data_IF_012836545471
#
_entry.id   IF_012836545471
#
_cell.length_a   1.000
_cell.length_b   1.000
_cell.length_c   1.000
_cell.angle_alpha   90.00
_cell.angle_beta   90.00
_cell.angle_gamma   90.00
#
_symmetry.space_group_name_H-M   'P 1'
#
loop_
_entity.id
_entity.type
_entity.pdbx_description
1 polymer ?
#
# COMPACT_ATOMS: atom_id res chain seq x y z
N UNK A 1 -10.47 -11.03 15.59
CA UNK A 1 -9.57 -11.69 15.18
C UNK A 1 -8.53 -11.17 15.19
N UNK A 2 -6.88 -11.37 15.37
CA UNK A 2 -5.79 -10.69 15.41
C UNK A 2 -5.48 -10.73 13.78
N UNK A 3 -4.53 -9.59 13.71
CA UNK A 3 -3.64 -9.93 12.39
C UNK A 3 -2.49 -8.86 12.84
N UNK A 4 -1.04 -9.04 12.09
CA UNK A 4 -0.27 -8.56 12.07
C UNK A 4 -0.10 -7.05 11.09
N UNK A 5 0.62 -5.93 11.29
CA UNK A 5 0.73 -5.23 10.78
C UNK A 5 2.05 -4.60 10.23
N UNK A 6 2.17 -4.86 8.62
CA UNK A 6 3.33 -4.69 7.83
C UNK A 6 3.74 -3.40 7.30
N UNK A 7 5.03 -2.91 6.84
CA UNK A 7 5.18 -1.96 6.87
C UNK A 7 6.55 -1.87 6.24
N UNK A 8 6.99 -1.55 4.76
CA UNK A 8 7.98 -1.70 4.08
C UNK A 8 8.42 -0.37 4.29
N UNK A 9 9.80 0.22 4.39
CA UNK A 9 10.10 0.85 4.98
C UNK A 9 11.68 1.32 3.89
N UNK A 10 11.71 2.41 3.01
CA UNK A 10 12.76 2.93 2.03
C UNK A 10 13.92 3.68 2.76
N UNK A 11 15.08 3.67 2.29
CA UNK A 11 16.29 4.27 3.04
C UNK A 11 15.78 5.71 3.17
N UNK A 12 14.95 6.23 2.77
CA UNK A 12 14.01 7.77 2.23
C UNK A 12 13.49 8.08 3.40
N UNK A 13 12.38 6.79 4.00
CA UNK A 13 11.29 7.26 4.78
C UNK A 13 11.78 6.72 6.02
N UNK A 14 13.01 6.19 6.73
CA UNK A 14 13.42 6.34 7.88
C UNK A 14 12.55 7.16 9.07
N UNK A 15 13.06 8.44 8.90
CA UNK A 15 12.42 9.67 9.46
C UNK A 15 11.06 9.52 9.47
N UNK A 16 10.47 9.37 8.77
CA UNK A 16 8.56 9.05 8.04
C UNK A 16 8.18 8.15 8.95
N UNK A 17 8.94 6.91 9.11
CA UNK A 17 7.94 5.75 9.61
C UNK A 17 7.79 6.00 10.92
N UNK A 18 8.70 7.00 12.10
CA UNK A 18 8.62 7.54 13.33
C UNK A 18 7.01 8.12 13.54
N UNK A 19 7.01 9.14 13.00
CA UNK A 19 5.70 10.03 13.02
C UNK A 19 4.99 9.30 12.22
N UNK A 20 5.17 7.94 11.12
CA UNK A 20 3.59 7.25 10.20
C UNK A 20 3.38 6.19 12.14
N UNK A 21 4.01 5.80 12.37
CA UNK A 21 3.76 5.01 13.64
C UNK A 21 2.90 5.88 14.80
N UNK A 22 3.14 6.81 14.98
CA UNK A 22 2.72 7.84 16.41
C UNK A 22 1.52 7.76 15.92
N UNK A 23 1.25 8.26 14.84
CA UNK A 23 -0.27 8.90 13.90
C UNK A 23 -1.01 7.34 14.13
N UNK A 24 -0.82 6.46 13.13
CA UNK A 24 -1.38 5.21 12.58
C UNK A 24 -1.75 4.45 13.95
N UNK A 25 -0.97 4.29 14.84
CA UNK A 25 -0.82 3.22 15.65
C UNK A 25 -1.83 2.80 16.48
N UNK A 26 -2.73 3.91 16.96
CA UNK A 26 -3.87 4.12 17.74
C UNK A 26 -4.87 4.06 16.74
N UNK A 27 -4.70 3.94 15.79
CA UNK A 27 -6.48 4.08 14.60
C UNK A 27 -6.51 2.83 13.71
N UNK A 28 -5.35 2.27 13.98
CA UNK A 28 -5.70 0.43 13.14
C UNK A 28 -6.44 -0.28 14.71
N UNK A 29 -7.25 -0.67 14.93
CA UNK A 29 -7.79 -1.33 16.12
C UNK A 29 -7.26 -3.29 15.70
N UNK A 30 -6.90 -4.22 16.50
CA UNK A 30 -6.93 -5.73 16.33
C UNK A 30 -6.01 -6.07 15.81
N UNK A 31 -4.40 -5.37 15.66
CA UNK A 31 -3.25 -5.40 14.88
C UNK A 31 -2.70 -6.25 16.08
N UNK A 32 -1.74 -7.30 16.44
CA UNK A 32 -1.01 -7.91 17.29
C UNK A 32 0.56 -7.27 17.57
N UNK A 33 1.17 -7.10 16.08
CA UNK A 33 2.84 -6.89 16.14
C UNK A 33 2.71 -5.90 15.17
N UNK A 34 3.42 -4.99 14.90
CA UNK A 34 3.95 -4.22 13.72
C UNK A 34 5.21 -5.01 13.25
N UNK A 35 5.77 -4.70 12.02
CA UNK A 35 6.99 -5.35 11.50
C UNK A 35 7.33 -4.03 10.37
N UNK A 36 8.48 -3.91 10.71
CA UNK A 36 9.21 -2.92 9.46
C UNK A 36 10.22 -3.78 8.83
N UNK A 37 9.87 -3.94 7.30
CA UNK A 37 10.88 -4.46 6.17
C UNK A 37 11.61 -3.25 6.08
N UNK A 38 13.16 -3.47 6.67
CA UNK A 38 14.12 -2.10 5.98
C UNK A 38 15.65 -3.02 5.90
N UNK A 39 16.34 -2.41 4.69
CA UNK A 39 17.67 -2.76 4.64
C UNK A 39 18.13 -2.40 5.50
N UNK A 40 17.89 -1.43 6.34
CA UNK A 40 19.04 -0.52 7.54
C UNK A 40 18.12 -1.27 8.61
N UNK A 41 19.21 -2.09 9.51
CA UNK A 41 18.81 -2.98 10.98
C UNK A 41 18.87 -1.80 12.06
N UNK A 42 19.42 -0.39 11.55
CA UNK A 42 19.25 0.91 12.31
C UNK A 42 17.60 1.14 13.01
N UNK A 43 16.70 0.80 11.88
CA UNK A 43 15.54 1.59 11.97
C UNK A 43 15.19 0.76 12.96
N UNK A 44 14.87 1.62 14.13
CA UNK A 44 14.20 1.43 15.47
C UNK A 44 13.47 2.12 15.62
N UNK A 45 12.12 1.62 16.01
CA UNK A 45 10.68 2.30 16.34
C UNK A 45 10.10 1.41 18.01
N UNK A 46 9.53 2.30 18.98
CA UNK A 46 8.87 1.38 20.04
C UNK A 46 7.58 1.10 19.54
N UNK A 47 7.86 -0.61 20.02
CA UNK A 47 6.65 -1.16 19.85
C UNK A 47 7.30 -2.07 18.22
N UNK A 48 8.06 -2.05 17.34
CA UNK A 48 8.15 -2.09 16.42
C UNK A 48 8.93 -3.17 16.19
N UNK A 49 8.89 -5.03 15.11
CA UNK A 49 9.74 -5.67 14.88
C UNK A 49 10.68 -5.18 13.60
N UNK A 50 11.87 -5.01 13.90
CA UNK A 50 12.36 -4.50 12.47
C UNK A 50 13.25 -6.09 11.56
N UNK A 51 12.62 -6.23 10.48
CA UNK A 51 13.34 -7.18 9.92
C UNK A 51 14.01 -6.79 8.41
N UNK A 52 15.35 -7.53 8.75
CA UNK A 52 15.76 -7.43 7.49
C UNK A 52 15.60 -7.62 6.07
N UNK A 53 15.61 -6.88 5.00
CA UNK A 53 14.54 -7.32 3.78
C UNK A 53 15.67 -8.24 3.07
N UNK A 54 17.08 -8.41 3.47
CA UNK A 54 17.58 -9.87 3.05
C UNK A 54 17.23 -10.84 3.21
N UNK A 55 16.71 -11.24 4.31
CA UNK A 55 16.23 -12.30 4.40
C UNK A 55 15.11 -12.82 3.21
N UNK A 56 14.52 -11.90 1.85
CA UNK A 56 13.43 -12.24 1.66
C UNK A 56 14.56 -12.85 0.08
N UNK A 57 14.09 -13.78 -0.67
CA UNK A 57 14.41 -14.83 -1.31
C UNK A 57 15.16 -13.77 -2.66
N UNK A 58 15.10 -12.24 -3.28
CA UNK A 58 15.29 -11.39 -3.86
C UNK A 58 15.51 -9.98 -3.34
N UNK A 59 16.37 -9.34 -4.03
CA UNK A 59 16.34 -8.04 -3.57
C UNK A 59 16.56 -6.97 -4.61
N UNK A 60 16.65 -5.73 -4.60
CA UNK A 60 16.98 -5.01 -5.52
C UNK A 60 17.63 -5.18 -6.83
N UNK A 61 19.05 -5.66 -6.73
CA UNK A 61 19.59 -5.95 -7.73
C UNK A 61 18.83 -7.66 -8.44
N UNK A 62 18.34 -8.41 -7.84
CA UNK A 62 17.09 -9.19 -8.69
C UNK A 62 16.75 -8.86 -9.32
N UNK A 63 15.88 -7.92 -9.03
CA UNK A 63 14.88 -6.76 -9.75
C UNK A 63 15.33 -5.90 -11.21
N UNK A 64 16.49 -5.34 -11.14
CA UNK A 64 17.72 -4.77 -11.81
C UNK A 64 17.57 -5.74 -12.81
N UNK A 65 18.60 -7.63 -12.48
CA UNK A 65 18.82 -7.85 -13.46
C UNK A 65 18.15 -8.85 -14.19
N UNK A 66 16.95 -8.91 -13.98
CA UNK A 66 15.51 -9.38 -14.57
C UNK A 66 14.52 -8.51 -15.81
N UNK A 67 14.58 -7.20 -15.05
CA UNK A 67 13.66 -5.82 -15.71
C UNK A 67 15.05 -5.53 -16.80
N UNK A 68 16.30 -5.62 -16.69
CA UNK A 68 17.22 -5.00 -17.02
C UNK A 68 17.29 -3.80 -17.43
N UNK A 69 16.89 -3.14 -16.12
CA UNK A 69 16.73 -1.40 -16.10
C UNK A 69 16.97 -1.12 -14.73
N UNK A 70 17.71 0.29 -14.62
CA UNK A 70 17.51 0.76 -12.79
C UNK A 70 16.57 1.85 -12.77
N UNK A 71 15.52 1.72 -13.89
CA UNK A 71 13.96 2.41 -13.76
C UNK A 71 13.62 2.02 -12.53
N UNK A 72 12.98 2.35 -11.68
CA UNK A 72 12.11 2.64 -10.40
C UNK A 72 12.68 0.82 -9.73
N UNK A 73 13.72 0.31 -9.48
CA UNK A 73 13.61 -1.12 -9.08
C UNK A 73 13.09 -1.49 -7.71
N UNK A 74 13.04 -0.19 -7.05
CA UNK A 74 12.28 -0.12 -5.47
C UNK A 74 10.98 -0.32 -5.60
N UNK A 75 10.15 -0.01 -6.83
CA UNK A 75 9.18 0.11 -6.90
C UNK A 75 8.53 -1.42 -6.87
N UNK A 76 8.92 -2.60 -7.65
CA UNK A 76 8.62 -3.68 -7.74
C UNK A 76 9.13 -4.32 -6.81
N UNK A 77 10.75 -4.27 -6.02
CA UNK A 77 11.14 -4.62 -5.09
C UNK A 77 9.96 -4.72 -3.66
N UNK A 78 9.45 -3.26 -3.39
CA UNK A 78 8.63 -3.02 -2.00
C UNK A 78 7.30 -3.75 -2.94
N UNK A 79 6.65 -3.87 -3.80
CA UNK A 79 5.54 -5.08 -4.15
C UNK A 79 5.95 -6.69 -3.69
N UNK A 80 6.79 -7.24 -4.39
CA UNK A 80 7.33 -8.59 -3.96
C UNK A 80 7.34 -8.56 -2.15
N UNK A 81 7.97 -7.55 -1.17
CA UNK A 81 8.35 -7.12 -0.29
C UNK A 81 6.70 -7.66 0.40
N UNK A 82 6.01 -7.14 0.39
CA UNK A 82 4.32 -7.12 0.99
C UNK A 82 3.87 -8.23 0.18
N UNK A 83 4.04 -9.03 -0.66
CA UNK A 83 3.35 -10.04 -1.06
C UNK A 83 3.78 -11.74 -0.22
N UNK A 84 5.45 -11.36 -0.10
CA UNK A 84 5.48 -12.28 0.39
C UNK A 84 6.61 -12.20 2.09
N UNK A 85 5.62 -11.07 2.58
CA UNK A 85 5.68 -10.66 4.04
C UNK A 85 5.39 -12.10 5.06
N UNK A 86 4.26 -12.65 4.64
CA UNK A 86 3.08 -13.71 4.93
C UNK A 86 3.95 -14.95 4.92
N UNK A 87 5.19 -15.15 4.05
CA UNK A 87 5.79 -16.45 4.39
C UNK A 87 7.15 -16.45 5.21
N UNK A 88 8.01 -15.68 4.85
CA UNK A 88 9.07 -14.76 5.06
C UNK A 88 9.59 -14.41 6.86
N UNK A 89 8.36 -13.54 7.18
CA UNK A 89 8.93 -13.03 8.62
C UNK A 89 8.13 -14.67 9.06
N UNK A 90 9.23 -14.25 10.57
CA UNK A 90 8.88 -15.79 10.91
C UNK A 90 7.21 -15.16 12.24
N UNK A 91 7.40 -16.05 12.80
CA UNK A 91 5.61 -15.76 13.48
C UNK A 91 4.64 -15.13 12.82
N UNK A 92 4.74 -14.58 11.89
CA UNK A 92 3.62 -13.75 11.29
C UNK A 92 2.20 -14.23 11.11
N UNK A 93 0.96 -13.78 11.70
CA UNK A 93 0.03 -13.99 11.75
C UNK A 93 -0.78 -15.05 10.20
N UNK A 94 -1.81 -15.53 9.95
CA UNK A 94 -2.51 -15.94 9.07
C UNK A 94 -2.94 -14.93 7.98
N UNK A 95 -3.54 -13.44 8.66
CA UNK A 95 -3.66 -12.30 8.35
C UNK A 95 -2.61 -11.24 8.37
N UNK A 96 -2.25 -10.67 7.90
CA UNK A 96 -1.21 -8.84 7.90
C UNK A 96 -2.04 -8.05 6.41
N UNK A 97 -1.83 -7.16 7.72
CA UNK A 97 -2.03 -5.42 6.95
C UNK A 97 -1.52 -4.93 6.62
N UNK A 98 -0.91 -4.47 4.96
CA UNK A 98 0.06 -3.94 4.86
C UNK A 98 -0.56 -2.13 4.83
N UNK A 99 0.86 -1.49 4.82
CA UNK A 99 0.43 -0.25 5.34
C UNK A 99 1.84 0.50 4.54
N UNK A 100 1.33 1.38 3.66
CA UNK A 100 2.42 2.26 3.04
C UNK A 100 2.96 3.28 4.26
N UNK A 101 4.35 3.45 3.98
CA UNK A 101 4.95 3.86 5.53
C UNK A 101 4.56 5.35 5.30
N UNK A 102 4.32 6.02 4.00
CA UNK A 102 3.96 7.33 3.93
C UNK A 102 2.60 7.90 3.87
N UNK A 103 1.88 6.92 4.39
CA UNK A 103 0.21 7.15 4.46
C UNK A 103 -0.36 7.80 5.93
N UNK A 104 -1.29 8.55 6.64
CA UNK A 104 -1.39 8.76 7.49
C UNK A 104 -2.88 9.05 8.05
N UNK A 105 -3.41 8.37 8.80
CA UNK A 105 -4.82 7.88 8.92
C UNK A 105 -5.22 9.06 9.63
N UNK A 106 -6.61 9.95 9.74
CA UNK A 106 -7.18 10.98 10.13
C UNK A 106 -8.21 10.64 11.28
N UNK A 107 -8.72 9.12 10.89
CA UNK A 107 -9.51 8.49 11.81
C UNK A 107 -9.25 7.05 11.99
N UNK A 108 -9.80 6.40 12.90
CA UNK A 108 -9.96 4.88 12.87
C UNK A 108 -10.65 4.44 11.97
N UNK A 109 -9.85 3.07 11.20
CA UNK A 109 -10.21 2.52 10.39
C UNK A 109 -10.15 0.71 10.88
N UNK A 110 -11.28 0.06 10.35
CA UNK A 110 -11.46 -1.56 10.65
C UNK A 110 -11.11 -2.01 9.38
N UNK A 111 -10.40 -2.95 9.62
CA UNK A 111 -9.56 -3.76 8.03
C UNK A 111 -10.83 -5.41 8.34
N UNK A 112 -11.18 -5.67 9.26
CA UNK A 112 -11.89 -6.78 9.56
C UNK A 112 -13.28 -6.84 10.19
N UNK A 113 -14.07 -7.27 9.39
CA UNK A 113 -15.49 -7.02 9.73
C UNK A 113 -16.74 -8.56 9.67
N UNK A 114 -16.93 -9.12 10.87
CA UNK A 114 -17.64 -10.19 10.57
C UNK A 114 -16.68 -11.31 9.61
N UNK A 115 -15.60 -11.60 9.86
CA UNK A 115 -14.65 -12.55 9.80
C UNK A 115 -14.23 -12.30 8.05
N UNK A 116 -14.85 -11.39 7.86
CA UNK A 116 -13.90 -10.39 6.43
C UNK A 116 -13.45 -9.33 6.45
N UNK A 117 -12.71 -9.46 5.23
CA UNK A 117 -11.51 -8.30 5.06
C UNK A 117 -12.03 -7.31 4.45
N UNK A 118 -11.77 -5.82 4.83
CA UNK A 118 -12.29 -5.22 4.28
C UNK A 118 -11.10 -4.13 3.11
N UNK A 119 -11.65 -4.46 1.94
CA UNK A 119 -10.61 -3.75 0.81
C UNK A 119 -11.39 -2.55 0.92
N UNK A 120 -10.22 -1.55 0.64
CA UNK A 120 -10.48 -0.13 -0.44
C UNK A 120 -10.26 -0.31 -1.55
N UNK A 121 -11.04 0.52 -2.25
CA UNK A 121 -11.33 0.59 -3.61
C UNK A 121 -11.01 2.12 -3.57
N UNK A 122 -10.29 2.97 -4.62
CA UNK A 122 -9.87 3.84 -5.29
C UNK A 122 -10.76 3.79 -6.72
N UNK A 123 -10.44 4.76 -7.70
CA UNK A 123 -11.09 4.63 -8.94
C UNK A 123 -9.89 4.96 -10.11
N UNK A 124 -9.09 4.62 -9.60
CA UNK A 124 -7.19 5.11 -10.40
C UNK A 124 -7.77 3.67 -11.59
N UNK A 125 -7.13 4.39 -12.71
CA UNK A 125 -6.81 3.17 -13.72
C UNK A 125 -6.00 3.58 -14.64
N UNK A 126 -4.95 3.16 -13.79
CA UNK A 126 -3.38 2.78 -14.43
C UNK A 126 -2.94 1.37 -15.23
N UNK A 127 -3.33 1.85 -16.85
CA UNK A 127 -3.40 0.63 -18.10
C UNK A 127 -1.88 -0.34 -17.77
N UNK A 128 -0.88 -0.08 -17.82
CA UNK A 128 0.29 -0.07 -17.21
C UNK A 128 0.21 -1.48 -16.29
N UNK A 129 -0.68 -1.30 -15.25
CA UNK A 129 -0.49 -2.12 -14.16
C UNK A 129 -2.07 -3.15 -14.90
N UNK A 130 -3.21 -2.77 -15.64
CA UNK A 130 -3.40 -4.03 -15.83
C UNK A 130 -2.38 -5.01 -16.96
N UNK A 131 -2.47 -4.40 -17.85
CA UNK A 131 -1.73 -5.20 -18.86
C UNK A 131 -0.20 -5.89 -18.36
N UNK A 132 0.20 -5.73 -17.32
CA UNK A 132 1.45 -7.06 -16.24
C UNK A 132 -0.03 -7.87 -15.60
N UNK A 133 -0.87 -7.97 -15.23
CA UNK A 133 -1.72 -8.43 -14.54
C UNK A 133 -2.42 -9.66 -15.49
N UNK A 134 -2.99 -9.06 -16.84
CA UNK A 134 -2.96 -10.02 -17.82
C UNK A 134 -1.98 -10.97 -18.24
N UNK A 135 -0.86 -10.23 -18.41
CA UNK A 135 0.59 -10.78 -18.48
C UNK A 135 0.90 -11.98 -17.48
N UNK A 136 0.33 -11.83 -16.19
CA UNK A 136 0.92 -12.42 -15.42
C UNK A 136 0.05 -13.94 -15.03
N UNK A 137 -1.10 -13.86 -15.23
CA UNK A 137 -2.25 -15.13 -15.62
C UNK A 137 -3.26 -14.19 -16.61
N UNK A 138 -3.77 -15.12 -17.65
CA UNK A 138 -4.95 -14.94 -18.43
C UNK A 138 -6.19 -14.65 -17.59
N UNK A 139 -6.24 -15.53 -16.64
CA UNK A 139 -7.66 -15.21 -16.03
C UNK A 139 -7.51 -14.04 -14.79
N UNK A 140 -6.18 -13.41 -14.51
CA UNK A 140 -6.48 -11.89 -14.13
C UNK A 140 -7.10 -10.72 -14.82
N UNK A 141 -8.10 -10.42 -14.20
CA UNK A 141 -8.49 -9.54 -15.06
C UNK A 141 -9.49 -7.98 -14.17
N UNK A 142 -9.87 -7.01 -14.22
CA UNK A 142 -10.43 -6.57 -13.57
C UNK A 142 -11.82 -6.91 -13.70
N UNK A 143 -12.18 -6.72 -12.31
CA UNK A 143 -13.30 -7.28 -11.78
C UNK A 143 -14.55 -6.06 -12.32
N UNK A 144 -14.18 -4.77 -11.68
CA UNK A 144 -14.91 -3.53 -11.94
C UNK A 144 -14.53 -2.71 -12.76
N UNK A 145 -15.48 -1.97 -13.50
CA UNK A 145 -14.77 -0.89 -14.68
C UNK A 145 -14.47 0.54 -13.88
N UNK A 146 -15.08 0.71 -12.52
CA UNK A 146 -15.21 1.95 -11.94
C UNK A 146 -14.22 1.57 -10.48
N UNK A 147 -13.98 0.87 -10.28
CA UNK A 147 -12.94 0.08 -9.20
C UNK A 147 -11.75 -0.54 -9.18
N UNK A 148 -10.73 0.23 -8.60
CA UNK A 148 -9.00 -0.16 -8.40
C UNK A 148 -8.82 -0.75 -7.27
N UNK A 149 -8.18 -1.90 -6.92
CA UNK A 149 -7.43 -2.10 -5.75
C UNK A 149 -6.44 -1.39 -5.53
N UNK A 150 -5.53 -0.47 -6.41
CA UNK A 150 -4.87 0.77 -6.04
C UNK A 150 -4.91 1.66 -5.27
N UNK A 151 -4.44 2.07 -3.75
CA UNK A 151 -4.61 2.07 -2.95
C UNK A 151 -3.16 2.40 -1.31
N UNK A 152 -3.17 2.87 -0.37
CA UNK A 152 -2.19 2.46 0.32
C UNK A 152 -2.01 1.61 1.59
N UNK A 153 -3.40 0.56 1.44
CA UNK A 153 -3.05 -0.24 2.49
C UNK A 153 -3.80 -1.83 1.59
N UNK A 154 -3.38 -2.68 2.03
CA UNK A 154 -4.43 -4.12 1.89
C UNK A 154 -4.09 -4.79 3.16
N UNK A 155 -5.39 -5.80 3.21
CA UNK A 155 -5.27 -7.00 4.55
C UNK A 155 -5.12 -7.78 3.52
N UNK A 156 -3.93 -8.78 3.75
CA UNK A 156 -3.63 -10.18 3.19
C UNK A 156 -4.05 -11.29 3.65
N UNK A 157 -4.36 -12.56 3.34
CA UNK A 157 -4.08 -14.03 4.02
C UNK A 157 -3.37 -14.40 3.01
N UNK A 158 -2.75 -14.99 4.05
CA UNK A 158 -1.73 -16.27 3.38
C UNK A 158 -1.99 -17.15 2.62
N UNK A 159 -3.11 -18.12 3.00
CA UNK A 159 -4.07 -19.21 2.29
C UNK A 159 -4.20 -18.65 1.33
N UNK A 160 -4.36 -17.09 0.40
CA UNK A 160 -4.94 -16.51 -0.64
C UNK A 160 -4.02 -16.22 -1.47
N UNK A 161 -3.04 -15.57 -0.67
CA UNK A 161 -1.30 -15.41 -1.84
C UNK A 161 -1.15 -16.48 -1.81
N UNK A 162 -0.72 -17.76 -1.10
CA UNK A 162 -0.46 -19.21 -1.72
C UNK A 162 -1.62 -19.31 -2.75
N UNK A 163 -2.71 -19.19 -3.13
CA UNK A 163 -3.36 -20.05 -3.99
C UNK A 163 -3.26 -18.88 -5.38
N UNK A 164 -2.88 -17.54 -5.11
CA UNK A 164 -2.45 -16.63 -6.37
C UNK A 164 -1.15 -17.63 -7.09
N UNK A 165 -0.09 -16.95 -5.71
CA UNK A 165 1.27 -17.87 -5.98
C UNK A 165 1.29 -19.26 -6.90
N UNK A 166 0.34 -20.13 -6.55
CA UNK A 166 0.41 -21.71 -7.23
C UNK A 166 -0.14 -21.72 -8.61
N UNK A 167 -1.26 -20.54 -8.75
CA UNK A 167 -1.92 -20.41 -10.10
C UNK A 167 -1.00 -19.62 -11.00
N UNK A 168 -0.16 -18.47 -10.95
CA UNK A 168 0.75 -17.88 -11.14
C UNK A 168 1.77 -19.15 -11.78
N UNK A 169 2.55 -19.38 -10.70
CA UNK A 169 3.68 -20.79 -10.88
C UNK A 169 3.63 -21.90 -11.35
N UNK A 170 2.47 -22.17 -12.01
CA UNK A 170 1.52 -23.71 -12.36
C UNK A 170 1.78 -23.19 -14.12
N UNK A 171 1.33 -21.56 -14.61
CA UNK A 171 1.20 -21.39 -15.67
C UNK A 171 2.40 -20.76 -16.01
N UNK A 172 3.47 -20.32 -15.20
CA UNK A 172 4.60 -19.50 -15.86
C UNK A 172 5.92 -21.29 -15.77
N UNK A 173 5.77 -21.93 -14.60
CA UNK A 173 6.63 -22.69 -14.43
C UNK A 173 8.25 -22.27 -13.83
N UNK A 174 7.82 -21.45 -13.21
CA UNK A 174 8.87 -20.93 -12.57
C UNK A 174 8.24 -19.80 -11.11
N UNK A 175 9.30 -19.64 -10.04
CA UNK A 175 8.46 -19.26 -8.69
C UNK A 175 8.16 -17.67 -9.43
N UNK A 176 6.79 -17.46 -8.47
CA UNK A 176 6.25 -16.26 -8.65
C UNK A 176 6.71 -15.26 -8.50
N UNK A 177 7.87 -14.52 -7.55
CA UNK A 177 8.53 -13.28 -8.50
C UNK A 177 9.04 -13.16 -9.59
N UNK A 178 10.01 -14.29 -10.03
CA UNK A 178 10.66 -14.37 -11.35
C UNK A 178 9.59 -14.19 -12.29
N UNK A 179 8.08 -14.99 -12.35
CA UNK A 179 7.23 -14.65 -13.10
C UNK A 179 6.49 -13.07 -12.98
N UNK A 180 6.32 -12.70 -11.85
CA UNK A 180 5.63 -11.42 -11.43
C UNK A 180 6.99 -10.22 -12.38
N UNK A 181 7.86 -10.30 -12.32
CA UNK A 181 8.96 -9.35 -13.09
C UNK A 181 8.95 -10.04 -13.80
N UNK A 182 8.85 -10.62 -14.84
CA UNK A 182 9.14 -11.07 -15.99
C UNK A 182 7.81 -10.42 -16.83
N UNK A 183 6.35 -10.68 -15.94
CA UNK A 183 5.46 -10.17 -16.86
C UNK A 183 5.60 -8.71 -16.83
N UNK A 184 5.99 -7.72 -16.38
CA UNK A 184 6.81 -6.76 -16.42
C UNK A 184 7.20 -6.40 -18.06
N UNK A 185 4.98 -5.13 -18.78
CA UNK A 185 5.76 -5.64 -20.30
C UNK A 185 6.79 -4.37 -20.75
N UNK A 186 8.11 -4.70 -21.36
CA UNK A 186 9.02 -4.21 -21.79
C UNK A 186 9.01 -2.59 -21.99
N UNK A 187 7.57 -2.38 -23.15
CA UNK A 187 7.64 -1.05 -23.29
C UNK A 187 7.41 0.17 -22.10
N UNK A 188 7.56 -0.61 -20.66
CA UNK A 188 6.88 0.02 -19.94
C UNK A 188 8.23 0.22 -18.84
N UNK A 189 9.20 -0.82 -19.08
CA UNK A 189 9.92 -0.99 -17.94
C UNK A 189 11.32 0.49 -17.62
N UNK A 190 11.02 1.37 -18.76
CA UNK A 190 12.15 2.55 -18.60
C UNK A 190 11.45 4.02 -18.33
N UNK A 191 10.07 3.67 -18.55
CA UNK A 191 8.96 5.13 -18.27
C UNK A 191 8.09 5.24 -17.25
N UNK A 192 7.41 4.14 -16.76
CA UNK A 192 6.85 4.21 -15.88
C UNK A 192 6.41 2.96 -15.03
N UNK A 193 5.71 2.84 -14.04
CA UNK A 193 5.98 1.67 -13.18
C UNK A 193 4.31 0.94 -13.87
N UNK A 194 4.48 -0.43 -14.02
CA UNK A 194 3.58 -0.97 -14.25
C UNK A 194 3.19 -2.34 -13.97
N UNK A 195 3.36 -2.19 -12.36
CA UNK A 195 2.87 -3.62 -11.87
C UNK A 195 2.26 -2.92 -10.42
N UNK A 196 1.25 -3.55 -9.63
CA UNK A 196 0.78 -3.40 -8.54
C UNK A 196 -0.32 -4.31 -7.78
N UNK A 197 0.48 -4.55 -6.82
CA UNK A 197 0.11 -6.21 -5.82
C UNK A 197 -1.52 -5.80 -5.51
N UNK A 198 -1.54 -4.55 -5.10
CA UNK A 198 -3.02 -4.47 -4.16
C UNK A 198 -3.62 -4.63 -5.64
N UNK A 199 -3.82 -3.85 -6.88
CA UNK A 199 -4.71 -4.54 -7.98
C UNK A 199 -5.12 -5.84 -8.08
N UNK A 200 -3.31 -6.34 -8.07
CA UNK A 200 -3.58 -8.04 -8.55
C UNK A 200 -4.48 -8.78 -7.68
N UNK A 201 -3.90 -8.33 -6.07
CA UNK A 201 -5.11 -9.33 -5.23
C UNK A 201 -5.97 -8.58 -4.78
N UNK A 202 -7.02 -7.51 -4.97
CA UNK A 202 -7.85 -7.30 -4.58
C UNK A 202 -8.76 -8.03 -5.84
N UNK A 203 -7.95 -7.99 -7.45
CA UNK A 203 -9.12 -8.48 -8.76
C UNK A 203 -9.22 -10.09 -8.12
N UNK A 204 -8.09 -10.48 -7.87
CA UNK A 204 -7.68 -12.20 -7.41
C UNK A 204 -9.50 -12.65 -6.13
N UNK A 205 -8.98 -11.46 -5.67
CA UNK A 205 -9.83 -12.25 -4.31
C UNK A 205 -11.29 -11.56 -4.93
N UNK A 206 -11.86 -10.89 -5.42
CA UNK A 206 -13.29 -10.74 -6.03
C UNK A 206 -13.64 -11.58 -6.83
N UNK A 207 -12.70 -12.23 -7.49
CA UNK A 207 -12.89 -13.30 -9.19
C UNK A 207 -13.06 -14.56 -7.96
N UNK A 208 -12.49 -15.09 -7.10
CA UNK A 208 -12.40 -16.29 -6.14
C UNK A 208 -12.85 -16.39 -5.05
N UNK A 209 -12.89 -15.48 -4.27
CA UNK A 209 -13.16 -15.40 -2.99
C UNK A 209 -14.17 -14.16 -2.48
N UNK A 210 -15.07 -13.64 -3.27
CA UNK A 210 -16.37 -12.59 -3.04
C UNK A 210 -16.71 -12.54 -1.88
N UNK A 211 -17.00 -13.43 -1.27
CA UNK A 211 -18.28 -13.93 -0.22
C UNK A 211 -16.87 -13.74 1.13
N UNK A 212 -15.89 -13.80 0.93
CA UNK A 212 -14.85 -13.25 2.08
C UNK A 212 -14.51 -11.71 2.05
N UNK A 213 -14.65 -10.92 1.11
CA UNK A 213 -14.26 -9.68 1.15
C UNK A 213 -15.81 -8.33 1.38
N UNK A 214 -15.31 -7.52 2.18
CA UNK A 214 -16.22 -5.98 2.13
C UNK A 214 -15.27 -5.64 1.72
N UNK A 215 -16.15 -4.40 0.26
CA UNK A 215 -15.34 -3.22 -0.37
C UNK A 215 -15.80 -2.31 -0.03
N UNK A 216 -15.02 -1.49 0.59
CA UNK A 216 -15.51 -0.16 0.93
C UNK A 216 -14.72 1.23 0.12
N UNK A 217 -15.15 2.46 0.05
CA UNK A 217 -14.67 3.60 0.34
C UNK A 217 -14.06 3.89 1.27
N UNK A 218 -12.57 4.43 1.16
CA UNK A 218 -12.15 5.71 2.30
C UNK A 218 -11.41 6.55 1.39
N UNK A 219 -11.82 7.99 2.07
CA UNK A 219 -11.07 9.02 0.76
C UNK A 219 -9.91 9.20 1.61
N UNK A 220 -9.06 9.31 0.82
CA UNK A 220 -7.29 9.83 0.82
C UNK A 220 -7.55 10.67 -0.20
N UNK A 221 -6.18 11.85 0.25
CA UNK A 221 -5.68 12.46 -0.78
C UNK A 221 -3.95 12.20 -0.43
N UNK A 222 -3.65 13.29 -2.10
CA UNK A 222 -2.00 12.97 -1.48
C UNK A 222 -2.19 15.01 -1.13
N UNK A 223 -0.39 15.17 -0.21
CA UNK A 223 -0.63 16.00 0.52
C UNK A 223 -0.60 17.72 0.03
N UNK A 224 -0.03 17.38 -1.46
CA UNK A 224 0.19 18.23 -2.29
C UNK A 224 -0.93 18.81 -2.73
N UNK A 225 -2.37 18.49 -3.12
CA UNK A 225 -3.48 18.44 -3.57
C UNK A 225 -4.38 18.48 -2.24
N UNK A 226 -4.56 18.18 -0.70
CA UNK A 226 -5.49 18.46 0.02
C UNK A 226 -6.72 19.39 0.02
N UNK A 227 -5.71 20.64 -0.16
CA UNK A 227 -6.37 22.05 0.06
C UNK A 227 -7.26 21.89 -1.41
N UNK A 228 -6.99 21.84 -1.81
CA UNK A 228 -7.59 21.74 -3.56
C UNK A 228 -8.98 20.82 -3.21
N UNK A 229 -8.62 19.47 -3.04
CA UNK A 229 -9.63 18.58 -2.95
C UNK A 229 -10.64 18.74 -1.86
N UNK A 230 -10.04 19.12 -0.41
CA UNK A 230 -11.49 19.47 0.17
C UNK A 230 -12.10 21.00 -0.81
N UNK A 231 -11.46 21.71 -1.17
CA UNK A 231 -12.30 22.81 -1.38
C UNK A 231 -13.32 22.18 -2.71
N UNK A 232 -12.90 21.31 -3.51
CA UNK A 232 -13.38 20.91 -4.74
C UNK A 232 -15.21 20.14 -4.08
N UNK A 233 -15.00 19.51 -2.64
CA UNK A 233 -15.99 18.74 -2.19
C UNK A 233 -17.10 20.08 -1.63
N UNK A 234 -16.85 21.03 -1.23
CA UNK A 234 -17.75 22.35 -0.46
C UNK A 234 -19.09 22.39 -1.83
N UNK A 235 -19.95 22.88 -0.90
CA UNK A 235 -20.90 23.52 -2.07
C UNK A 235 -20.67 24.71 -2.63
N UNK A 236 -21.22 24.78 -4.00
CA UNK A 236 -20.99 26.41 -4.31
C UNK A 236 -21.44 27.36 -3.63
N UNK A 237 -20.64 28.52 -3.35
CA UNK A 237 -21.03 29.95 -2.58
C UNK A 237 -20.55 29.49 -0.88
N UNK A 238 -20.04 28.63 -0.47
CA UNK A 238 -19.29 28.62 0.53
C UNK A 238 -17.59 29.16 0.54
N UNK A 239 -17.59 30.18 1.78
CA UNK A 239 -16.29 30.63 1.30
C UNK A 239 -14.91 29.38 1.22
N UNK A 240 -14.62 29.86 0.39
CA UNK A 240 -12.83 28.89 0.50
C UNK A 240 -12.32 28.93 1.46
N UNK A 241 -11.92 27.82 2.12
CA UNK A 241 -10.80 27.90 3.07
C UNK A 241 -9.38 28.67 2.63
N UNK A 242 -9.68 30.28 3.37
CA UNK A 242 -8.61 30.61 2.88
C UNK A 242 -6.93 30.56 3.55
N UNK A 243 -6.00 30.46 3.42
CA UNK A 243 -4.45 30.08 4.26
C UNK A 243 -4.64 30.43 5.59
N UNK A 244 -5.17 30.58 5.97
CA UNK A 244 -5.61 30.81 7.56
C UNK A 244 -6.81 30.13 8.80
N UNK A 245 -7.36 29.64 8.14
CA UNK A 245 -8.13 28.84 8.91
C UNK A 245 -7.62 27.52 8.77
N UNK A 246 -8.03 27.01 10.40
CA UNK A 246 -7.41 25.76 10.49
C UNK A 246 -8.65 24.72 9.79
N UNK A 247 -8.24 24.12 8.84
CA UNK A 247 -8.67 23.09 8.03
C UNK A 247 -8.69 21.82 9.04
N UNK A 248 -9.63 21.50 9.49
CA UNK A 248 -9.67 19.58 9.85
C UNK A 248 -10.13 18.98 8.82
N UNK A 249 -8.66 18.43 8.61
CA UNK A 249 -8.63 17.30 7.82
C UNK A 249 -9.68 15.88 7.69
N UNK A 250 -9.13 15.55 9.23
CA UNK A 250 -10.49 14.47 9.82
C UNK A 250 -11.90 14.62 9.02
N UNK A 251 -12.60 16.21 9.07
CA UNK A 251 -13.84 16.19 8.83
C UNK A 251 -14.79 15.68 7.37
N UNK A 252 -13.04 15.45 6.64
CA UNK A 252 -13.28 15.08 5.00
C UNK A 252 -12.79 14.40 4.82
N UNK A 253 -11.38 13.81 5.23
CA UNK A 253 -10.67 12.76 4.92
C UNK A 253 -10.60 11.39 5.72
N UNK A 254 -10.28 10.65 5.24
CA UNK A 254 -9.95 9.32 5.83
C UNK A 254 -8.31 9.26 6.28
N UNK A 255 -7.57 9.53 5.47
CA UNK A 255 -6.24 9.92 5.67
C UNK A 255 -5.67 10.43 4.36
N UNK A 256 -4.29 10.82 4.73
CA UNK A 256 -3.21 11.52 3.86
C UNK A 256 -2.15 11.34 3.42
N UNK A 257 -1.94 11.23 2.14
CA UNK A 257 -0.47 10.19 2.22
C UNK A 257 1.04 11.49 1.50
N UNK A 258 2.04 11.24 1.95
CA UNK A 258 3.00 11.94 1.32
C UNK A 258 4.26 11.53 0.52
N UNK A 259 3.52 11.42 -0.72
CA UNK A 259 4.97 10.79 -1.69
C UNK A 259 6.01 11.68 -1.76
N UNK A 260 6.96 10.74 -1.65
CA UNK A 260 8.18 11.38 -1.41
C UNK A 260 8.84 12.17 -2.86
N UNK A 261 8.53 11.96 -3.67
CA UNK A 261 8.67 13.54 -4.76
C UNK A 261 7.67 14.32 -5.01
N UNK A 262 7.07 14.39 -3.81
CA UNK A 262 6.08 15.67 -4.17
C UNK A 262 6.86 16.48 -2.56
N UNK A 263 7.56 15.48 -1.79
CA UNK A 263 7.67 16.11 -0.56
C UNK A 263 8.20 17.53 -0.67
N UNK A 264 7.96 18.92 0.17
CA UNK A 264 8.29 19.90 0.30
C UNK A 264 8.04 20.99 1.26
N UNK A 265 8.19 22.32 1.54
CA UNK A 265 7.92 23.18 2.32
C UNK A 265 6.31 23.11 2.80
N UNK A 266 5.18 22.84 1.80
CA UNK A 266 3.68 22.71 1.47
C UNK A 266 3.81 21.15 2.07
N UNK A 267 3.61 20.01 2.47
CA UNK A 267 3.76 19.22 3.06
C UNK A 267 4.22 18.96 4.53
N UNK A 268 5.41 20.00 4.68
CA UNK A 268 5.86 20.08 6.15
C UNK A 268 4.79 21.00 6.95
N UNK A 269 4.29 21.77 6.01
CA UNK A 269 2.74 22.31 6.90
C UNK A 269 1.85 21.57 6.90
N UNK A 270 1.54 20.43 5.75
CA UNK A 270 0.20 19.48 6.23
C UNK A 270 0.96 18.86 7.14
N UNK A 271 1.79 18.11 7.32
CA UNK A 271 2.47 17.27 8.14
C UNK A 271 2.52 17.69 9.77
N UNK A 272 2.48 18.75 9.80
CA UNK A 272 2.48 19.94 11.08
C UNK A 272 0.95 19.44 11.48
N UNK A 273 0.33 19.84 10.68
CA UNK A 273 -1.13 19.66 11.52
C UNK A 273 -1.66 18.56 11.37
N UNK A 274 -1.10 17.42 10.57
CA UNK A 274 -1.86 16.19 10.55
C UNK A 274 -0.91 15.60 12.27
N UNK A 275 0.10 15.93 12.27
CA UNK A 275 1.02 16.08 13.58
C UNK A 275 0.40 16.29 14.80
N UNK A 276 -0.32 17.49 14.85
CA UNK A 276 -1.30 18.36 15.83
C UNK A 276 -2.23 17.91 16.20
N UNK A 277 -2.97 17.18 15.47
CA UNK A 277 -4.00 16.51 15.35
C UNK A 277 -4.44 15.17 16.05
N UNK A 278 -2.92 14.51 16.38
CA UNK A 278 -3.19 13.35 17.09
C UNK A 278 -2.47 13.79 18.68
N UNK A 279 -2.83 14.48 18.67
CA UNK A 279 -2.53 15.20 20.33
C UNK A 279 -3.79 16.14 20.76
N UNK A 280 -4.77 16.09 20.00
CA UNK A 280 -6.04 16.80 21.04
C UNK A 280 -6.69 15.39 20.60
#
# INVERSE_FOLDING_TARGET
MEFDLVIPVGSKDEELVKKNILCNKNRIDGYRNIYLITVNDNVKVDGCITINENIFPFNKQTVIDILGTEFYPGWYLQQLLKLYAGFVIPDILERYLVFDVDVFLLKNAKFIQNDKIMMSYSEENHRPYMEHMSKLHPSLKRVYGDKSGIHHHMMFEKKYIQELFDMVEEYHKKDFYLAFLDSVPENYRDNTTSASEYEIYFNFMLMNHKDKVIIRKLEFCNSDCVERYINSKQPWGLKRYSNTAKIRYSDHLHGISFHWHVRNKHDERVMKNVMASINN
#
